data_IF_108577355670
#
_entry.id   IF_108577355670
#
_cell.length_a   1.000
_cell.length_b   1.000
_cell.length_c   1.000
_cell.angle_alpha   90.00
_cell.angle_beta   90.00
_cell.angle_gamma   90.00
#
_symmetry.space_group_name_H-M   'P 1'
#
loop_
_entity.id
_entity.type
_entity.pdbx_description
1 polymer ?
#
# COMPACT_ATOMS: atom_id res chain seq x y z
N UNK A 1 23.75 7.41 17.31
CA UNK A 1 23.56 6.84 16.11
C UNK A 1 22.15 6.90 15.39
N UNK A 2 21.67 8.37 14.98
CA UNK A 2 20.17 8.13 14.11
C UNK A 2 19.62 7.48 12.86
N UNK A 3 19.04 6.32 13.28
CA UNK A 3 18.75 6.10 11.90
C UNK A 3 17.47 6.34 11.45
N UNK A 4 17.81 6.62 9.77
CA UNK A 4 17.15 7.54 8.79
C UNK A 4 15.82 6.24 8.33
N UNK A 5 14.77 6.83 8.08
CA UNK A 5 13.58 6.14 7.61
C UNK A 5 13.72 5.82 6.37
N UNK A 6 13.20 5.00 5.75
CA UNK A 6 13.38 4.73 4.38
C UNK A 6 12.27 5.61 3.30
N UNK A 7 12.38 5.76 2.21
CA UNK A 7 11.57 6.85 1.19
C UNK A 7 10.20 6.75 1.59
N UNK A 8 9.65 5.39 1.62
CA UNK A 8 8.28 5.03 1.53
C UNK A 8 7.73 5.22 2.94
N UNK A 9 8.52 5.14 4.13
CA UNK A 9 7.90 4.63 5.59
C UNK A 9 6.97 5.58 6.20
N UNK A 10 6.02 5.06 6.99
CA UNK A 10 5.07 5.47 7.53
C UNK A 10 5.12 5.27 8.93
N UNK A 11 4.87 6.04 9.67
CA UNK A 11 4.56 6.01 11.05
C UNK A 11 3.54 5.37 11.53
N UNK A 12 3.53 3.96 12.18
CA UNK A 12 2.29 3.02 12.58
C UNK A 12 1.84 4.20 13.62
N UNK A 13 0.03 4.35 13.41
CA UNK A 13 -0.39 5.29 14.15
C UNK A 13 -2.08 4.26 14.37
N UNK A 14 -2.40 4.62 15.51
CA UNK A 14 -4.18 3.76 15.39
C UNK A 14 -5.26 4.85 15.30
N UNK A 15 -6.44 4.48 15.00
CA UNK A 15 -7.38 6.00 14.33
C UNK A 15 -8.03 6.16 15.42
N UNK A 16 -8.18 7.90 15.70
CA UNK A 16 -9.32 7.97 17.00
C UNK A 16 -10.61 7.60 16.17
N UNK A 17 -11.07 7.80 14.93
CA UNK A 17 -12.44 7.23 14.61
C UNK A 17 -12.36 7.08 12.95
N UNK A 18 -13.75 6.53 12.66
CA UNK A 18 -14.23 6.21 11.27
C UNK A 18 -13.54 6.99 10.45
N UNK A 19 -13.75 8.63 10.60
CA UNK A 19 -13.60 9.43 9.85
C UNK A 19 -12.20 9.59 9.44
N UNK A 20 -10.92 9.17 10.29
CA UNK A 20 -9.25 8.87 10.11
C UNK A 20 -9.54 8.06 9.48
N UNK A 21 -9.51 6.73 9.84
CA UNK A 21 -9.60 5.68 9.22
C UNK A 21 -9.94 5.87 8.11
N UNK A 22 -10.63 6.35 7.10
CA UNK A 22 -11.57 6.28 5.91
C UNK A 22 -10.39 7.29 5.19
N UNK A 23 -10.01 8.55 5.71
CA UNK A 23 -8.97 9.31 4.75
C UNK A 23 -8.15 8.21 4.84
N UNK A 24 -7.16 7.82 6.09
CA UNK A 24 -5.71 6.74 5.75
C UNK A 24 -5.90 5.98 4.98
N UNK A 25 -7.46 5.29 4.44
CA UNK A 25 -7.80 4.18 3.72
C UNK A 25 -7.36 4.65 2.23
N UNK A 26 -8.35 5.61 1.87
CA UNK A 26 -8.24 6.34 0.80
C UNK A 26 -7.08 7.32 0.26
N UNK A 27 -5.92 7.22 1.19
CA UNK A 27 -4.24 7.78 1.01
C UNK A 27 -3.80 6.66 0.60
N UNK A 28 -4.01 5.81 1.29
CA UNK A 28 -2.86 4.38 0.68
C UNK A 28 -3.73 3.73 -0.89
N UNK A 29 -4.86 3.43 -0.98
CA UNK A 29 -6.01 3.48 -2.12
C UNK A 29 -5.48 4.21 -3.55
N UNK A 30 -4.70 5.81 -3.44
CA UNK A 30 -4.38 6.83 -4.14
C UNK A 30 -3.36 6.46 -3.97
N UNK A 31 -2.08 6.18 -3.26
CA UNK A 31 -0.64 5.84 -3.80
C UNK A 31 -0.74 4.11 -4.70
N UNK A 32 -1.71 3.42 -4.70
CA UNK A 32 -1.84 2.26 -4.92
C UNK A 32 -1.61 2.29 -6.40
N UNK A 33 -2.91 3.09 -6.74
CA UNK A 33 -3.66 3.67 -8.10
C UNK A 33 -2.69 4.44 -8.69
N UNK A 34 -1.68 5.31 -8.41
CA UNK A 34 -0.81 6.03 -8.67
C UNK A 34 0.22 5.00 -9.22
N UNK A 35 0.74 3.93 -8.35
CA UNK A 35 1.77 3.18 -8.15
C UNK A 35 1.70 2.26 -9.55
N UNK A 36 0.58 1.60 -9.97
CA UNK A 36 -0.14 0.79 -11.21
C UNK A 36 1.16 1.01 -12.12
N UNK A 37 1.40 1.68 -12.86
CA UNK A 37 2.14 1.69 -14.02
C UNK A 37 3.80 1.48 -13.48
N UNK A 38 4.33 2.06 -12.50
CA UNK A 38 5.45 1.59 -12.07
C UNK A 38 5.67 0.15 -11.73
N UNK A 39 4.72 -0.70 -10.85
CA UNK A 39 4.67 -2.02 -10.40
C UNK A 39 4.88 -2.83 -12.09
N UNK A 40 3.88 -2.51 -12.41
CA UNK A 40 3.80 -3.01 -14.34
C UNK A 40 5.20 -2.91 -14.66
N UNK A 41 6.04 -1.95 -15.11
CA UNK A 41 7.45 -2.05 -15.28
C UNK A 41 8.39 -2.76 -14.74
N UNK A 42 8.47 -2.21 -13.29
CA UNK A 42 9.32 -3.28 -12.69
C UNK A 42 8.91 -4.78 -12.47
N UNK A 43 7.85 -5.35 -12.57
CA UNK A 43 7.71 -6.47 -12.37
C UNK A 43 7.34 -7.46 -13.84
N UNK A 44 7.47 -6.21 -15.27
CA UNK A 44 7.25 -7.13 -16.20
C UNK A 44 5.65 -7.95 -16.38
N UNK A 45 4.68 -7.17 -15.77
CA UNK A 45 3.18 -7.72 -15.88
C UNK A 45 2.83 -7.44 -17.40
N UNK A 46 2.34 -9.38 -17.80
CA UNK A 46 1.83 -8.97 -19.21
C UNK A 46 0.34 -8.48 -19.39
N UNK A 47 -0.15 -7.83 -18.13
CA UNK A 47 -1.36 -6.97 -18.09
C UNK A 47 -1.88 -5.32 -18.38
N UNK A 48 -2.57 -5.10 -18.76
CA UNK A 48 -2.77 -3.30 -18.90
C UNK A 48 -2.56 -3.26 -17.72
N UNK A 49 -2.04 -1.67 -17.53
CA UNK A 49 -2.42 -0.82 -16.17
C UNK A 49 -3.85 -0.67 -15.20
N UNK A 50 -4.45 -0.74 -16.45
CA UNK A 50 -6.50 -0.90 -16.07
C UNK A 50 -6.60 -2.17 -15.42
N UNK A 51 -6.39 -3.55 -15.64
CA UNK A 51 -6.35 -4.70 -15.00
C UNK A 51 -6.17 -4.42 -13.81
N UNK A 52 -4.60 -4.06 -13.39
CA UNK A 52 -3.92 -3.92 -12.00
C UNK A 52 -4.58 -2.86 -11.37
N UNK A 53 -5.09 -1.89 -11.69
CA UNK A 53 -6.10 -0.90 -11.29
C UNK A 53 -7.16 -1.67 -10.97
N UNK A 54 -8.15 -2.03 -11.27
CA UNK A 54 -9.11 -3.32 -11.14
C UNK A 54 -8.96 -4.09 -10.03
N UNK A 55 -7.79 -5.26 -10.34
CA UNK A 55 -7.28 -5.86 -8.75
C UNK A 55 -7.07 -5.12 -7.72
N UNK A 56 -6.32 -3.86 -7.75
CA UNK A 56 -6.40 -3.10 -6.71
C UNK A 56 -7.53 -2.85 -5.54
N UNK A 57 -8.51 -2.60 -6.48
CA UNK A 57 -9.91 -2.53 -6.02
C UNK A 57 -10.43 -3.19 -5.43
N UNK A 58 -10.24 -4.66 -6.09
CA UNK A 58 -11.12 -5.94 -5.92
C UNK A 58 -10.62 -6.42 -3.93
N UNK A 59 -9.23 -5.96 -4.14
CA UNK A 59 -8.96 -6.34 -3.05
C UNK A 59 -8.85 -5.29 -2.10
N UNK A 60 -9.04 -4.35 -2.07
CA UNK A 60 -9.98 -3.02 -1.09
C UNK A 60 -11.18 -3.39 -0.61
N UNK A 61 -12.22 -4.03 -1.76
CA UNK A 61 -13.60 -4.18 -1.72
C UNK A 61 -13.62 -5.19 -0.68
N UNK A 62 -13.06 -6.15 -0.98
CA UNK A 62 -12.97 -7.48 -0.20
C UNK A 62 -12.81 -6.70 1.34
N UNK A 63 -12.32 -6.07 2.04
CA UNK A 63 -12.09 -5.82 3.18
C UNK A 63 -13.12 -4.23 3.45
N UNK A 64 -14.24 -4.31 2.43
CA UNK A 64 -15.26 -3.23 3.20
C UNK A 64 -16.34 -3.32 4.15
N UNK A 65 -16.47 -4.55 4.38
CA UNK A 65 -17.72 -4.72 5.50
C UNK A 65 -16.99 -5.24 7.14
N UNK A 66 -15.17 -4.50 6.94
CA UNK A 66 -15.56 -4.69 8.14
C UNK A 66 -15.78 -3.83 8.87
N UNK A 67 -16.12 -4.31 10.14
CA UNK A 67 -17.35 -3.31 11.50
C UNK A 67 -16.37 -2.88 12.78
N UNK A 68 -14.72 -3.63 12.91
CA UNK A 68 -13.90 -3.07 13.81
C UNK A 68 -12.59 -1.97 13.58
N UNK A 69 -12.77 -1.12 14.01
CA UNK A 69 -11.71 -0.09 13.75
C UNK A 69 -10.33 -0.64 13.89
N UNK A 70 -10.26 -0.99 14.90
CA UNK A 70 -8.67 -2.05 15.07
C UNK A 70 -8.30 -2.78 14.21
N UNK A 71 -9.08 -3.66 13.55
CA UNK A 71 -9.08 -4.31 12.46
C UNK A 71 -8.99 -3.43 11.12
N UNK A 72 -8.96 -2.12 10.74
CA UNK A 72 -8.92 -1.94 9.89
C UNK A 72 -7.27 -0.92 9.71
N UNK A 73 -7.29 -0.46 11.07
CA UNK A 73 -5.62 0.01 11.20
C UNK A 73 -4.66 -0.73 11.35
N UNK A 74 -4.95 -2.54 11.19
CA UNK A 74 -3.66 -3.40 11.32
C UNK A 74 -3.91 -3.40 9.27
N UNK A 75 -5.23 -3.63 8.65
CA UNK A 75 -5.44 -3.92 7.07
C UNK A 75 -4.77 -2.28 6.35
N UNK A 76 -4.92 -1.60 7.30
CA UNK A 76 -4.03 -0.21 6.50
C UNK A 76 -2.96 0.06 6.68
N UNK A 77 -2.39 -0.93 7.92
CA UNK A 77 -0.76 -1.04 8.27
C UNK A 77 -0.03 -1.86 7.07
N UNK A 78 -0.91 -2.91 6.99
CA UNK A 78 -0.31 -4.20 6.14
C UNK A 78 -0.14 -3.21 4.74
N UNK A 79 -0.93 -3.12 4.39
CA UNK A 79 -1.48 -2.33 2.95
C UNK A 79 -0.18 -1.17 2.69
N UNK A 80 0.02 -0.42 3.62
CA UNK A 80 0.97 0.95 3.37
C UNK A 80 2.48 0.12 3.59
N UNK A 81 3.03 -1.17 4.15
CA UNK A 81 3.94 -1.90 4.68
C UNK A 81 3.87 -2.71 3.37
N UNK A 82 3.21 -3.32 2.64
CA UNK A 82 3.21 -4.01 1.17
C UNK A 82 3.63 -3.11 0.12
N UNK A 83 2.72 -1.67 0.44
CA UNK A 83 3.67 -0.57 -0.73
C UNK A 83 5.08 -0.13 -0.50
N UNK A 84 5.50 -0.10 0.28
CA UNK A 84 6.60 0.68 0.56
C UNK A 84 7.80 -0.81 0.55
N UNK A 85 7.34 -1.79 0.68
CA UNK A 85 8.21 -3.47 0.31
C UNK A 85 7.99 -3.02 -1.61
N UNK A 86 7.04 -3.36 -2.18
CA UNK A 86 6.85 -3.24 -3.32
C UNK A 86 7.54 -2.23 -4.67
N UNK A 87 7.39 -0.94 -3.89
CA UNK A 87 7.92 0.25 -4.51
C UNK A 87 9.79 0.40 -4.39
N UNK A 88 10.00 0.10 -3.41
CA UNK A 88 11.11 0.03 -2.85
C UNK A 88 12.51 -0.88 -3.84
N UNK A 89 13.11 0.35 -4.87
CA UNK A 89 13.67 -0.85 -5.97
C UNK A 89 14.81 -1.70 -5.31
N UNK A 90 14.70 -3.02 -6.39
CA UNK A 90 15.56 -3.87 -6.16
C UNK A 90 16.59 -4.06 -6.20
N UNK A 91 17.50 -2.23 -6.63
CA UNK A 91 18.97 -2.06 -5.85
C UNK A 91 19.39 -1.59 -4.16
N UNK A 92 17.71 -1.66 -3.53
CA UNK A 92 18.13 -1.28 -2.68
C UNK A 92 17.90 -2.27 -1.69
N UNK A 93 17.02 -3.70 -2.09
CA UNK A 93 16.30 -4.84 -1.52
C UNK A 93 17.31 -5.98 -1.48
N UNK A 94 18.41 -5.69 -2.26
CA UNK A 94 19.35 -6.75 -1.77
C UNK A 94 19.92 -8.10 -2.67
N UNK A 95 17.86 -8.19 -3.38
CA UNK A 95 17.54 -9.35 -4.57
C UNK A 95 18.88 -8.98 -5.73
N UNK A 96 20.00 -9.10 -5.66
CA UNK A 96 20.40 -9.31 -7.06
C UNK A 96 20.06 -10.29 -7.85
N UNK A 97 19.62 -10.55 -8.48
CA UNK A 97 19.44 -11.56 -9.53
C UNK A 97 20.54 -11.87 -10.62
#
# INVERSE_FOLDING_TARGET
MAISPTQFAVKTRQSANWGDAKTRALHIYRAWIRAAPEIQTMYSVPLPVSALRTRIRQEFERHRNVNKLDVTDVLITKATIDYQVRLRTPSEIGLRV
#
